data_IF_073419425459
#
_entry.id   IF_073419425459
#
_cell.length_a   1.000
_cell.length_b   1.000
_cell.length_c   1.000
_cell.angle_alpha   90.00
_cell.angle_beta   90.00
_cell.angle_gamma   90.00
#
_symmetry.space_group_name_H-M   'P 1'
#
loop_
_entity.id
_entity.type
_entity.pdbx_description
1 polymer ?
#
# COMPACT_ATOMS: atom_id res chain seq x y z
N UNK A 1 -2.36 -27.04 5.69
CA UNK A 1 -3.14 -25.68 5.85
C UNK A 1 -4.19 -25.25 6.67
N UNK A 2 -4.07 -24.70 7.80
CA UNK A 2 -4.59 -24.25 8.94
C UNK A 2 -5.47 -23.69 8.34
N UNK A 3 -6.71 -23.55 8.02
CA UNK A 3 -8.14 -23.05 7.90
C UNK A 3 -8.30 -21.57 8.91
N UNK A 4 -8.14 -20.76 7.91
CA UNK A 4 -8.32 -19.31 9.08
C UNK A 4 -10.18 -19.51 9.51
N UNK A 5 -10.46 -18.90 10.65
CA UNK A 5 -12.13 -18.98 11.27
C UNK A 5 -12.49 -17.83 10.16
N UNK A 6 -13.77 -17.77 10.82
CA UNK A 6 -14.50 -16.41 9.66
C UNK A 6 -14.63 -15.31 10.66
N UNK A 7 -13.78 -14.63 11.15
CA UNK A 7 -12.97 -13.52 11.53
C UNK A 7 -11.63 -13.28 10.91
N UNK A 8 -11.33 -13.02 9.80
CA UNK A 8 -9.93 -12.83 9.52
C UNK A 8 -9.87 -11.30 8.64
N UNK A 9 -8.78 -11.25 9.42
CA UNK A 9 -8.30 -9.41 8.92
C UNK A 9 -7.82 -9.44 8.13
N UNK A 10 -8.05 -8.71 6.76
CA UNK A 10 -7.98 -8.82 5.50
C UNK A 10 -7.01 -7.10 5.47
N UNK A 11 -6.12 -7.32 5.09
CA UNK A 11 -5.29 -5.56 4.90
C UNK A 11 -4.50 -5.60 3.48
N UNK A 12 -4.81 -4.82 2.23
CA UNK A 12 -4.57 -4.63 1.22
C UNK A 12 -4.34 -3.43 1.03
N UNK A 13 -2.54 -3.53 0.40
CA UNK A 13 -1.59 -2.67 0.73
C UNK A 13 -1.18 -2.25 -0.51
N UNK A 14 -1.19 -1.04 -1.09
CA UNK A 14 -0.43 -0.38 -2.68
C UNK A 14 0.22 0.84 -1.89
N UNK A 15 1.03 0.98 -2.86
CA UNK A 15 1.85 2.14 -2.93
C UNK A 15 1.64 3.42 -4.34
N UNK A 16 1.75 4.49 -3.94
CA UNK A 16 2.11 6.34 -4.30
C UNK A 16 2.98 6.65 -4.79
N UNK A 17 3.48 7.42 -5.57
CA UNK A 17 4.72 7.81 -5.49
C UNK A 17 5.98 6.87 -6.14
N UNK A 18 7.01 7.19 -6.58
CA UNK A 18 8.35 6.25 -7.16
C UNK A 18 9.48 5.95 -5.84
N UNK A 19 10.20 4.89 -5.95
CA UNK A 19 11.49 4.93 -5.10
C UNK A 19 12.92 5.50 -5.75
N UNK A 20 12.37 6.14 -6.69
CA UNK A 20 13.20 7.50 -7.17
C UNK A 20 13.53 8.46 -6.24
N UNK A 21 14.81 8.49 -5.28
CA UNK A 21 15.08 9.27 -4.08
C UNK A 21 16.17 10.41 -4.89
N UNK A 22 16.11 10.51 -6.20
CA UNK A 22 17.14 11.92 -6.69
C UNK A 22 16.20 13.05 -6.54
N UNK A 23 16.47 14.22 -7.37
CA UNK A 23 15.81 15.36 -7.27
C UNK A 23 14.71 15.04 -8.05
N UNK A 24 14.68 14.24 -9.29
CA UNK A 24 13.81 14.08 -10.52
C UNK A 24 12.55 13.54 -9.93
N UNK A 25 12.94 12.41 -9.11
CA UNK A 25 11.71 11.78 -8.26
C UNK A 25 10.98 12.40 -7.59
N UNK A 26 9.52 11.49 -7.54
CA UNK A 26 8.31 12.07 -6.96
C UNK A 26 8.73 12.83 -5.16
N UNK A 27 8.13 13.57 -4.60
CA UNK A 27 8.53 14.20 -3.19
C UNK A 27 8.26 13.50 -2.08
N UNK A 28 7.10 12.76 -2.63
CA UNK A 28 6.37 11.87 -1.45
C UNK A 28 6.85 10.52 -2.04
N UNK A 29 6.51 9.21 -1.16
CA UNK A 29 6.57 8.13 -1.22
C UNK A 29 5.18 7.95 0.01
N UNK A 30 3.99 6.87 -0.44
CA UNK A 30 2.83 6.87 0.49
C UNK A 30 2.87 5.25 0.26
N UNK A 31 2.78 5.04 1.18
CA UNK A 31 2.31 3.22 1.94
C UNK A 31 0.49 3.22 2.27
N UNK A 32 -0.14 2.92 1.31
CA UNK A 32 -1.64 2.74 1.79
C UNK A 32 -1.84 1.38 2.29
N UNK A 33 -3.05 1.35 3.28
CA UNK A 33 -3.79 0.13 3.63
C UNK A 33 -4.71 -0.20 3.40
N UNK A 34 -5.87 -0.55 2.98
CA UNK A 34 -7.13 -1.05 3.24
C UNK A 34 -7.19 -2.07 4.40
N UNK A 35 -7.93 -2.17 5.42
CA UNK A 35 -8.17 -3.21 6.58
C UNK A 35 -9.60 -3.26 6.71
N UNK A 36 -10.27 -4.64 6.17
CA UNK A 36 -11.44 -5.18 6.45
C UNK A 36 -11.78 -6.66 7.01
N UNK A 37 -12.67 -7.03 7.92
CA UNK A 37 -13.33 -8.22 8.06
C UNK A 37 -14.19 -8.28 7.03
N UNK A 38 -14.38 -8.25 6.06
CA UNK A 38 -15.52 -8.32 4.95
C UNK A 38 -15.41 -8.06 3.56
N UNK A 39 -14.32 -8.75 2.93
CA UNK A 39 -13.60 -8.29 2.00
C UNK A 39 -14.49 -8.14 0.72
N UNK A 40 -15.75 -8.57 0.79
CA UNK A 40 -16.94 -8.78 -0.39
C UNK A 40 -17.77 -8.17 -0.58
N UNK A 41 -18.04 -7.62 1.15
CA UNK A 41 -19.15 -6.00 1.30
C UNK A 41 -19.23 -4.91 0.69
N UNK A 42 -20.07 -4.85 -0.08
CA UNK A 42 -20.25 -3.68 -0.73
C UNK A 42 -19.49 -3.15 -2.38
N UNK A 43 -18.65 -4.26 -2.56
CA UNK A 43 -17.67 -4.51 -3.24
C UNK A 43 -18.38 -4.87 -4.89
N UNK A 44 -19.68 -5.34 -4.56
CA UNK A 44 -20.92 -5.28 -6.02
C UNK A 44 -21.01 -4.13 -7.18
N UNK A 45 -20.60 -2.96 -6.33
CA UNK A 45 -20.85 -0.93 -6.99
C UNK A 45 -19.88 -1.15 -7.71
N UNK A 46 -19.00 -1.76 -7.80
CA UNK A 46 -17.30 -1.12 -8.69
C UNK A 46 -17.69 -2.34 -9.52
N UNK A 47 -18.46 -3.06 -9.76
CA UNK A 47 -18.49 -4.07 -10.91
C UNK A 47 -19.52 -3.13 -11.62
N UNK A 48 -20.95 -3.21 -11.09
CA UNK A 48 -22.12 -2.43 -11.27
C UNK A 48 -21.60 -0.97 -12.39
N UNK A 49 -20.26 -0.27 -11.51
CA UNK A 49 -19.91 0.80 -12.28
C UNK A 49 -19.03 0.51 -13.20
N UNK A 50 -18.34 -0.60 -13.35
CA UNK A 50 -17.69 -1.10 -14.17
C UNK A 50 -18.64 -0.94 -15.82
N UNK A 51 -19.41 -2.50 -15.61
CA UNK A 51 -19.87 -2.45 -16.91
C UNK A 51 -21.19 -1.06 -16.90
N UNK A 52 -20.96 -0.03 -16.47
CA UNK A 52 -22.13 1.32 -16.56
C UNK A 52 -21.08 1.59 -17.58
N UNK A 53 -19.65 1.61 -16.79
CA UNK A 53 -18.99 2.69 -18.15
C UNK A 53 -18.53 1.92 -19.53
N UNK A 54 -18.52 0.34 -19.71
CA UNK A 54 -18.77 -0.07 -21.12
C UNK A 54 -19.85 0.43 -22.08
N UNK A 55 -21.14 0.77 -20.90
CA UNK A 55 -22.09 1.10 -21.73
C UNK A 55 -22.63 2.30 -22.32
N UNK A 56 -21.08 3.14 -21.62
CA UNK A 56 -21.05 4.19 -22.15
C UNK A 56 -19.98 4.58 -22.96
N UNK A 57 -19.04 3.64 -23.48
CA UNK A 57 -18.13 3.33 -24.47
C UNK A 57 -16.98 3.69 -24.04
N UNK A 58 -17.26 3.78 -22.49
CA UNK A 58 -15.53 3.87 -22.12
C UNK A 58 -15.49 2.34 -21.45
N UNK A 59 -14.00 1.99 -21.98
CA UNK A 59 -13.50 0.40 -21.85
C UNK A 59 -12.59 0.36 -20.97
N UNK A 60 -12.67 -0.06 -19.65
CA UNK A 60 -12.76 -0.19 -18.21
C UNK A 60 -12.12 -0.97 -17.68
N UNK A 61 -11.27 -2.26 -18.09
CA UNK A 61 -10.88 -3.42 -17.80
C UNK A 61 -10.39 -3.23 -16.41
N UNK A 62 -10.26 -2.48 -15.71
CA UNK A 62 -9.87 -2.58 -14.53
C UNK A 62 -9.93 -0.99 -13.89
N UNK A 63 -9.92 0.06 -12.24
CA UNK A 63 -9.43 0.96 -11.75
C UNK A 63 -8.15 1.00 -11.79
N UNK A 64 -7.61 2.32 -12.24
CA UNK A 64 -6.14 2.73 -11.52
C UNK A 64 -6.04 4.28 -11.12
N UNK A 65 -6.17 5.24 -10.07
CA UNK A 65 -6.37 6.09 -10.02
C UNK A 65 -5.62 6.91 -10.89
N UNK A 66 -4.14 6.70 -11.16
CA UNK A 66 -3.38 7.40 -11.95
C UNK A 66 -3.60 7.68 -13.72
N UNK A 67 -4.60 6.45 -14.00
CA UNK A 67 -4.70 6.09 -15.76
C UNK A 67 -5.96 6.61 -16.09
N UNK A 68 -6.99 6.40 -15.15
CA UNK A 68 -8.31 6.54 -15.19
C UNK A 68 -8.59 8.26 -15.36
N UNK A 69 -9.37 8.69 -16.13
CA UNK A 69 -9.94 9.87 -16.47
C UNK A 69 -10.63 10.40 -15.43
N UNK A 70 -10.85 11.85 -14.90
CA UNK A 70 -11.46 12.24 -14.04
C UNK A 70 -13.05 11.95 -13.73
N UNK A 71 -13.73 11.83 -14.94
CA UNK A 71 -14.90 10.89 -14.78
C UNK A 71 -15.45 9.92 -14.10
N UNK A 72 -14.10 8.31 -14.33
CA UNK A 72 -14.39 7.48 -13.50
C UNK A 72 -13.60 7.31 -11.97
N UNK A 73 -12.35 8.78 -11.86
CA UNK A 73 -12.40 8.85 -10.45
C UNK A 73 -13.44 9.34 -9.84
N UNK A 74 -14.07 10.41 -10.50
CA UNK A 74 -15.17 11.25 -9.15
C UNK A 74 -16.20 9.58 -9.17
N UNK A 75 -16.64 9.04 -9.87
CA UNK A 75 -17.79 8.33 -10.30
C UNK A 75 -16.77 6.72 -8.72
N UNK A 76 -15.63 6.77 -9.00
CA UNK A 76 -15.08 5.77 -8.06
C UNK A 76 -14.86 6.32 -6.39
N UNK A 77 -14.92 7.53 -6.49
CA UNK A 77 -14.66 8.32 -4.78
C UNK A 77 -16.04 8.25 -4.65
N UNK A 78 -17.22 8.34 -4.97
CA UNK A 78 -18.31 8.48 -4.85
C UNK A 78 -18.96 7.15 -4.49
N UNK A 79 -18.51 6.01 -4.64
CA UNK A 79 -18.94 4.85 -4.36
C UNK A 79 -17.63 4.68 -3.53
N UNK A 80 -16.38 4.74 -3.26
CA UNK A 80 -15.62 4.39 -2.38
C UNK A 80 -16.38 5.82 -0.53
N UNK A 81 -16.65 6.81 -0.89
CA UNK A 81 -17.36 7.37 -0.05
C UNK A 81 -18.56 6.64 0.78
N UNK A 82 -19.01 5.40 0.21
CA UNK A 82 -20.14 4.98 0.58
C UNK A 82 -19.90 3.62 1.23
N UNK A 83 -19.07 3.46 1.32
CA UNK A 83 -18.14 2.21 1.87
C UNK A 83 -18.60 2.24 3.77
N UNK A 84 -18.56 1.65 3.84
CA UNK A 84 -18.87 1.31 5.64
C UNK A 84 -17.69 0.37 6.41
N UNK A 85 -17.47 -0.38 5.59
CA UNK A 85 -16.47 -2.06 5.91
C UNK A 85 -15.18 -1.58 5.97
N UNK A 86 -14.23 -0.81 5.34
CA UNK A 86 -13.18 -0.19 5.31
C UNK A 86 -12.47 0.66 6.18
N UNK A 87 -11.19 0.74 6.50
CA UNK A 87 -10.32 1.71 7.33
C UNK A 87 -9.31 1.49 6.25
N UNK A 88 -8.83 2.95 6.58
CA UNK A 88 -7.81 3.26 5.65
C UNK A 88 -6.39 3.91 6.64
N UNK A 89 -5.79 2.99 6.21
CA UNK A 89 -4.16 3.67 7.22
C UNK A 89 -2.80 3.68 6.29
N UNK A 90 -2.05 5.13 6.41
CA UNK A 90 -1.05 4.99 5.50
C UNK A 90 0.19 6.00 5.83
N UNK A 91 1.60 5.47 5.41
CA UNK A 91 2.56 6.25 6.71
C UNK A 91 3.29 6.58 5.03
N UNK A 92 3.32 8.13 5.09
CA UNK A 92 4.20 9.13 4.18
C UNK A 92 5.17 9.01 4.37
N UNK A 93 5.99 9.04 3.28
CA UNK A 93 7.49 9.26 3.40
C UNK A 93 7.81 10.34 2.44
N UNK A 94 8.34 11.59 3.26
CA UNK A 94 9.36 12.54 3.19
C UNK A 94 10.29 12.51 2.06
N UNK A 95 10.50 11.92 0.94
CA UNK A 95 11.94 11.24 0.73
C UNK A 95 13.42 12.51 0.55
N UNK A 96 12.97 13.47 0.12
CA UNK A 96 13.96 14.30 0.29
C UNK A 96 14.62 14.97 1.46
N UNK A 97 13.99 14.72 3.14
CA UNK A 97 14.06 14.77 4.31
C UNK A 97 14.41 13.57 4.94
N UNK A 98 13.84 12.12 4.04
CA UNK A 98 15.02 10.85 4.50
C UNK A 98 15.88 10.67 4.76
N UNK A 99 16.32 9.87 6.24
CA UNK A 99 17.86 9.84 6.29
C UNK A 99 18.33 9.22 5.18
N UNK A 100 19.29 9.22 4.79
CA UNK A 100 19.96 8.40 3.89
C UNK A 100 20.23 6.79 4.26
N UNK A 101 20.51 6.76 5.46
CA UNK A 101 20.61 5.57 5.91
C UNK A 101 19.24 4.86 5.97
N UNK A 102 18.26 4.73 6.25
CA UNK A 102 16.77 4.04 5.33
C UNK A 102 17.56 3.59 4.01
N UNK A 103 17.84 4.27 2.83
CA UNK A 103 17.82 3.80 1.97
C UNK A 103 19.37 3.45 1.45
N UNK A 104 20.53 4.27 1.57
CA UNK A 104 21.76 4.18 1.05
C UNK A 104 22.40 3.14 1.89
N UNK A 105 23.38 1.91 1.42
CA UNK A 105 24.69 1.61 2.27
C UNK A 105 25.28 1.75 1.06
N UNK A 106 26.83 1.60 1.55
CA UNK A 106 28.24 2.05 1.20
C UNK A 106 28.82 1.28 1.20
N UNK A 107 29.35 0.47 0.09
CA UNK A 107 30.33 -0.52 -0.03
C UNK A 107 31.79 -0.23 -0.23
N UNK A 108 32.36 -0.85 0.38
CA UNK A 108 33.64 -0.69 0.53
C UNK A 108 34.73 -1.54 -0.63
N UNK A 109 34.57 -1.46 -1.53
CA UNK A 109 35.92 -1.79 -2.95
C UNK A 109 37.12 -1.13 -3.04
N UNK A 110 38.16 -2.37 -2.49
CA UNK A 110 39.45 -1.88 -2.48
C UNK A 110 40.08 -2.47 -4.22
N UNK A 111 40.38 -0.89 -5.03
CA UNK A 111 40.60 -1.22 -6.14
C UNK A 111 42.38 -1.93 -6.16
N UNK A 112 42.65 -2.08 -7.52
CA UNK A 112 44.00 -2.97 -7.66
C UNK A 112 45.21 -1.84 -7.26
N UNK A 113 45.27 -0.62 -7.07
CA UNK A 113 45.90 0.62 -6.98
C UNK A 113 45.75 0.47 -5.33
N UNK A 114 45.42 -0.47 -4.53
CA UNK A 114 45.52 0.21 -2.88
C UNK A 114 44.23 1.07 -2.25
N UNK A 115 43.68 1.94 -3.32
CA UNK A 115 42.78 2.81 -2.90
C UNK A 115 41.08 2.42 -2.60
N UNK A 116 40.58 2.66 -1.52
CA UNK A 116 39.15 2.58 -1.88
C UNK A 116 38.06 3.14 -1.99
N UNK A 117 37.19 2.16 -2.45
CA UNK A 117 36.19 3.11 -3.09
C UNK A 117 34.95 2.79 -2.53
N UNK A 118 33.97 3.90 -1.99
CA UNK A 118 33.04 3.55 -1.35
C UNK A 118 32.05 3.50 -2.97
N UNK A 119 31.43 2.63 -2.69
CA UNK A 119 30.03 2.70 -4.16
C UNK A 119 28.48 2.75 -3.48
N UNK A 120 28.11 3.99 -3.87
CA UNK A 120 26.69 3.82 -2.74
C UNK A 120 25.86 2.68 -3.65
N UNK A 121 25.36 1.86 -2.55
CA UNK A 121 24.23 1.39 -3.53
C UNK A 121 22.97 1.28 -2.44
N UNK A 122 21.85 1.31 -3.72
CA UNK A 122 20.53 2.14 -2.94
C UNK A 122 19.59 0.29 -2.47
N UNK A 123 19.17 0.75 -1.61
CA UNK A 123 18.09 -0.34 -1.09
C UNK A 123 16.75 -0.11 -0.39
N UNK A 124 16.00 -0.26 -2.11
CA UNK A 124 14.47 -0.16 -1.46
C UNK A 124 14.05 -0.35 -0.82
N UNK A 125 14.47 -2.21 -1.10
CA UNK A 125 14.04 -3.12 -0.13
C UNK A 125 14.11 -2.65 1.56
N UNK A 126 15.47 -2.03 1.60
CA UNK A 126 15.08 -2.23 3.60
C UNK A 126 14.22 -0.82 3.75
N UNK A 127 13.86 0.18 3.16
CA UNK A 127 13.11 1.50 2.82
C UNK A 127 11.67 0.87 2.93
N UNK A 128 11.33 -0.24 2.07
CA UNK A 128 9.98 -0.43 2.35
C UNK A 128 9.79 -1.56 3.30
N UNK A 129 10.64 -2.12 3.79
CA UNK A 129 10.82 -3.16 5.00
C UNK A 129 9.99 -2.23 6.22
N UNK A 130 11.16 -1.11 6.54
CA UNK A 130 10.44 0.18 7.60
C UNK A 130 9.38 0.37 7.27
N UNK A 131 8.93 0.64 6.04
CA UNK A 131 7.42 1.76 5.86
C UNK A 131 6.34 0.67 6.30
N UNK A 132 6.73 -0.60 5.79
CA UNK A 132 5.60 -1.56 5.90
C UNK A 132 5.30 -1.99 7.01
N UNK A 133 6.33 -2.36 7.81
CA UNK A 133 6.36 -2.37 9.53
C UNK A 133 5.49 -1.27 9.94
N UNK A 134 5.90 0.07 9.58
CA UNK A 134 5.52 1.07 10.60
C UNK A 134 3.78 0.74 10.28
N UNK A 135 3.31 0.46 8.89
CA UNK A 135 2.04 0.29 8.63
C UNK A 135 1.42 -0.58 9.00
N UNK A 136 1.73 -1.66 9.38
CA UNK A 136 1.15 -2.64 9.74
C UNK A 136 1.09 -2.60 11.66
N UNK A 137 2.29 -1.94 11.90
CA UNK A 137 1.93 -1.56 13.59
C UNK A 137 0.88 -0.57 13.71
N UNK A 138 0.74 0.41 13.07
CA UNK A 138 -0.52 1.31 13.24
C UNK A 138 -1.88 0.69 13.22
N UNK A 139 -1.83 -0.14 12.03
CA UNK A 139 -3.13 -0.86 12.39
C UNK A 139 -3.55 -2.11 12.87
N UNK A 140 -2.56 -2.46 13.75
CA UNK A 140 -2.29 -3.35 15.08
C UNK A 140 -2.76 -2.92 16.19
N UNK A 141 -2.02 -1.39 16.25
CA UNK A 141 -2.60 -0.99 17.19
C UNK A 141 -3.77 -0.39 17.67
N UNK A 142 -4.71 0.05 16.36
CA UNK A 142 -5.67 0.39 16.33
C UNK A 142 -7.14 -0.99 16.69
N UNK A 143 -6.90 -2.24 16.20
CA UNK A 143 -7.53 -3.48 16.51
C UNK A 143 -6.79 -3.90 17.81
N UNK A 144 -7.11 -3.22 19.23
CA UNK A 144 -7.01 -3.40 20.44
C UNK A 144 -7.61 -4.73 21.05
N UNK A 145 -8.69 -5.25 20.37
CA UNK A 145 -9.16 -6.53 20.64
C UNK A 145 -8.57 -7.25 18.99
N UNK A 146 -7.46 -7.85 18.56
CA UNK A 146 -6.63 -8.48 18.20
C UNK A 146 -7.67 -10.32 18.34
N UNK A 147 -7.51 -10.08 19.33
CA UNK A 147 -8.39 -11.72 20.43
C UNK A 147 -9.45 -12.12 19.27
N UNK A 148 -10.60 -11.07 19.28
CA UNK A 148 -11.45 -11.62 18.34
C UNK A 148 -11.38 -11.76 16.65
N UNK A 149 -9.94 -11.31 16.59
CA UNK A 149 -9.34 -11.86 14.97
C UNK A 149 -8.26 -13.21 14.72
N UNK A 150 -9.22 -14.31 14.16
CA UNK A 150 -9.08 -15.24 14.11
C UNK A 150 -7.45 -15.53 13.58
N UNK A 151 -7.20 -14.68 12.71
CA UNK A 151 -5.99 -14.66 11.52
C UNK A 151 -5.85 -13.59 10.47
N UNK A 152 -4.59 -13.62 9.77
CA UNK A 152 -4.66 -11.94 9.04
C UNK A 152 -4.41 -12.15 7.90
N UNK A 153 -4.84 -11.73 6.47
CA UNK A 153 -4.30 -12.24 5.14
C UNK A 153 -3.60 -10.77 4.84
N UNK A 154 -2.52 -10.96 4.42
CA UNK A 154 -1.90 -9.28 3.55
C UNK A 154 -2.27 -9.52 2.17
N UNK A 155 -2.44 -8.79 1.73
CA UNK A 155 -2.60 -8.79 0.19
C UNK A 155 -1.72 -7.48 -0.12
N UNK A 156 -0.36 -7.45 -1.03
CA UNK A 156 0.46 -6.56 -1.28
C UNK A 156 0.09 -6.73 -2.65
N UNK A 157 -0.11 -5.28 -4.01
CA UNK A 157 0.02 -4.66 -4.97
C UNK A 157 0.98 -5.34 -5.87
N UNK A 158 1.73 -6.11 -6.90
CA UNK A 158 2.71 -6.49 -7.24
C UNK A 158 3.66 -5.67 -8.33
N UNK A 159 4.27 -4.53 -7.10
CA UNK A 159 5.23 -4.07 -8.20
C UNK A 159 6.78 -4.67 -8.42
N UNK A 160 6.58 -5.71 -7.39
CA UNK A 160 8.29 -6.09 -7.48
C UNK A 160 8.94 -7.24 -8.04
N UNK A 161 10.28 -7.54 -8.71
CA UNK A 161 10.38 -8.20 -9.23
C UNK A 161 10.69 -9.76 -7.92
N UNK A 162 10.79 -10.45 -8.80
CA UNK A 162 10.55 -11.72 -7.73
C UNK A 162 11.52 -11.91 -6.92
N UNK A 163 12.73 -11.32 -7.06
CA UNK A 163 14.10 -11.25 -5.63
C UNK A 163 13.45 -10.39 -4.85
N UNK A 164 12.86 -9.30 -5.37
CA UNK A 164 12.16 -8.27 -4.27
C UNK A 164 11.15 -8.32 -3.63
N UNK A 165 10.64 -9.13 -4.23
CA UNK A 165 9.30 -10.02 -3.39
C UNK A 165 9.88 -10.88 -2.37
N UNK A 166 10.49 -12.22 -2.64
CA UNK A 166 10.90 -12.46 -1.88
C UNK A 166 11.67 -12.24 -0.64
N UNK A 167 12.43 -10.67 -0.64
CA UNK A 167 13.04 -10.19 0.52
C UNK A 167 11.50 -9.74 1.38
N UNK A 168 10.89 -8.92 0.83
CA UNK A 168 9.72 -8.09 1.33
C UNK A 168 8.77 -9.51 1.92
N UNK A 169 8.24 -10.48 1.47
CA UNK A 169 8.17 -11.72 2.12
C UNK A 169 8.52 -12.12 3.29
N UNK A 170 9.89 -12.37 3.44
CA UNK A 170 10.47 -12.95 4.61
C UNK A 170 10.85 -11.67 5.55
N UNK A 171 10.56 -10.62 5.26
CA UNK A 171 10.83 -9.72 6.35
C UNK A 171 9.25 -9.32 7.21
N UNK A 172 8.48 -9.28 6.42
CA UNK A 172 6.80 -9.29 6.56
C UNK A 172 6.84 -10.58 7.65
N UNK A 173 6.57 -11.99 7.11
CA UNK A 173 6.67 -13.07 7.80
C UNK A 173 7.30 -12.90 9.24
N UNK A 174 8.99 -12.60 9.38
CA UNK A 174 9.17 -12.41 10.34
C UNK A 174 8.44 -11.35 11.14
N UNK A 175 8.10 -9.82 11.26
CA UNK A 175 7.76 -9.15 11.60
C UNK A 175 6.28 -9.88 12.30
N UNK A 176 5.62 -10.52 11.66
CA UNK A 176 3.96 -10.94 11.80
C UNK A 176 4.29 -12.05 12.98
N UNK A 177 4.98 -12.94 12.75
CA UNK A 177 5.60 -14.07 14.00
C UNK A 177 5.69 -13.82 14.96
N UNK A 178 6.74 -12.50 15.01
CA UNK A 178 7.15 -11.55 16.45
C UNK A 178 5.85 -10.95 17.07
N UNK A 179 5.02 -10.09 16.14
CA UNK A 179 3.83 -9.25 16.65
C UNK A 179 2.07 -9.97 16.85
N UNK A 180 2.19 -11.23 16.13
CA UNK A 180 0.96 -11.41 16.00
C UNK A 180 0.68 -13.61 16.15
N UNK A 181 0.59 -13.69 17.04
CA UNK A 181 0.46 -15.07 17.67
C UNK A 181 -0.27 -16.01 16.61
N UNK A 182 -1.06 -15.75 16.21
CA UNK A 182 -2.33 -16.76 15.47
C UNK A 182 -1.79 -17.12 13.69
N UNK A 183 -3.10 -17.57 13.33
CA UNK A 183 -2.23 -17.69 11.60
C UNK A 183 -2.00 -16.68 10.28
N UNK A 184 -1.32 -15.93 9.69
CA UNK A 184 -1.70 -15.30 8.82
C UNK A 184 -1.17 -15.90 7.64
N UNK A 185 -1.54 -15.15 6.38
CA UNK A 185 -1.06 -15.24 5.14
C UNK A 185 -0.29 -14.31 4.70
N UNK A 186 -0.06 -14.33 3.44
CA UNK A 186 0.90 -13.12 2.58
C UNK A 186 1.06 -13.63 1.02
N UNK A 187 0.46 -12.22 0.23
CA UNK A 187 -0.20 -12.85 -0.66
C UNK A 187 0.22 -11.43 -1.89
N UNK A 188 0.89 -11.82 -3.09
CA UNK A 188 0.89 -10.77 -4.27
C UNK A 188 0.26 -11.07 -5.05
N UNK A 189 -1.06 -9.73 -5.39
CA UNK A 189 -1.97 -9.96 -6.31
C UNK A 189 -1.44 -8.95 -7.40
N UNK A 190 -1.36 -9.23 -8.67
CA UNK A 190 -2.24 -8.31 -9.89
C UNK A 190 -3.03 -7.00 -9.26
N UNK A 191 -3.00 -5.78 -9.35
CA UNK A 191 -3.97 -4.40 -8.95
C UNK A 191 -5.11 -5.07 -10.15
N UNK A 192 -4.94 -5.52 -11.25
CA UNK A 192 -5.81 -5.15 -12.11
C UNK A 192 -7.04 -6.83 -11.68
N UNK A 193 -6.42 -7.79 -11.24
CA UNK A 193 -7.40 -8.71 -10.52
C UNK A 193 -8.09 -8.99 -9.57
N UNK A 194 -7.87 -7.58 -8.68
CA UNK A 194 -8.23 -7.53 -7.18
C UNK A 194 -8.90 -6.30 -7.07
N UNK A 195 -10.40 -6.02 -6.72
CA UNK A 195 -10.79 -4.88 -6.30
C UNK A 195 -10.35 -4.52 -5.65
N UNK A 196 -10.06 -5.10 -4.06
CA UNK A 196 -10.04 -4.11 -2.96
C UNK A 196 -7.53 -3.54 -3.36
N UNK A 197 -7.73 -4.24 -4.09
CA UNK A 197 -6.20 -3.84 -4.20
C UNK A 197 -6.37 -2.66 -5.08
N UNK A 198 -7.19 -2.37 -5.99
CA UNK A 198 -7.48 -1.21 -7.02
C UNK A 198 -8.10 -0.18 -5.83
N UNK A 199 -9.19 -0.46 -5.38
CA UNK A 199 -9.52 0.45 -3.86
C UNK A 199 -8.16 1.08 -3.11
N UNK A 200 -7.25 0.16 -2.50
CA UNK A 200 -6.11 0.83 -2.13
C UNK A 200 -5.19 1.71 -2.79
N UNK A 201 -4.87 1.47 -3.83
CA UNK A 201 -4.77 2.39 -5.27
C UNK A 201 -5.26 3.85 -4.97
N UNK A 202 -6.59 3.70 -5.25
CA UNK A 202 -7.29 5.25 -5.20
C UNK A 202 -7.20 5.79 -3.76
N UNK A 203 -7.68 5.00 -2.40
CA UNK A 203 -7.09 5.60 -1.21
C UNK A 203 -5.25 6.08 -1.04
N UNK A 204 -4.38 5.27 -1.41
CA UNK A 204 -2.84 5.51 -1.79
C UNK A 204 -2.82 6.96 -2.79
N UNK A 205 -3.30 7.35 -3.96
CA UNK A 205 -3.29 8.32 -4.66
C UNK A 205 -3.98 9.59 -4.15
N UNK A 206 -5.48 9.62 -3.13
CA UNK A 206 -5.85 10.19 -3.02
C UNK A 206 -5.20 11.15 -1.89
N UNK A 207 -4.46 10.57 -0.87
CA UNK A 207 -3.54 10.99 0.18
C UNK A 207 -2.24 11.40 -0.53
N UNK A 208 -1.77 10.36 -1.57
CA UNK A 208 -0.25 11.40 -2.62
C UNK A 208 -0.42 12.71 -3.01
N UNK A 209 -1.52 13.03 -3.87
CA UNK A 209 -2.02 13.69 -4.77
C UNK A 209 -2.07 14.67 -3.52
N UNK A 210 -2.54 14.76 -1.65
CA UNK A 210 -3.10 15.94 -1.02
C UNK A 210 -1.71 16.26 -1.23
N UNK A 211 -0.70 15.29 -0.54
CA UNK A 211 0.86 15.83 -0.30
C UNK A 211 1.68 16.39 -1.16
N UNK A 212 1.49 15.50 -2.52
CA UNK A 212 2.09 15.70 -3.64
C UNK A 212 2.00 17.08 -4.48
N UNK A 213 0.61 17.68 -4.55
CA UNK A 213 -0.22 18.46 -4.93
C UNK A 213 -0.79 19.28 -4.21
N UNK A 214 -0.84 19.60 -2.94
CA UNK A 214 -2.24 20.03 -2.43
C UNK A 214 -3.49 19.49 -2.57
N UNK A 215 -3.86 19.04 -3.72
CA UNK A 215 -5.29 18.36 -4.26
C UNK A 215 -6.00 17.28 -2.97
N UNK A 216 -6.40 18.33 -2.45
CA UNK A 216 -7.62 17.55 -1.28
C UNK A 216 -8.75 17.24 -1.46
N UNK A 217 -9.51 17.68 -2.69
CA UNK A 217 -11.15 16.73 -3.17
C UNK A 217 -10.87 15.16 -2.74
N UNK A 218 -10.25 14.68 -3.14
CA UNK A 218 -10.26 12.87 -3.43
C UNK A 218 -9.89 12.67 -1.89
N UNK A 219 -9.40 13.49 -1.06
CA UNK A 219 -8.66 13.08 0.33
C UNK A 219 -9.96 13.40 1.42
N UNK A 220 -10.61 14.33 0.96
CA UNK A 220 -12.07 14.75 1.73
C UNK A 220 -13.05 13.55 1.34
N UNK A 221 -13.40 12.70 0.32
CA UNK A 221 -14.19 11.72 0.36
C UNK A 221 -14.15 10.74 1.67
N UNK A 222 -12.66 10.67 1.76
CA UNK A 222 -12.21 9.74 2.51
C UNK A 222 -12.18 9.61 4.29
N UNK A 223 -12.62 11.24 4.55
CA UNK A 223 -12.07 11.62 5.48
C UNK A 223 -12.29 10.84 6.83
N UNK A 224 -13.59 10.43 6.66
CA UNK A 224 -13.96 9.18 7.61
C UNK A 224 -13.53 7.86 8.14
N UNK A 225 -12.98 7.67 6.69
CA UNK A 225 -12.48 5.87 6.71
C UNK A 225 -10.86 6.20 7.25
N UNK A 226 -10.22 7.41 7.12
CA UNK A 226 -8.46 7.57 7.34
C UNK A 226 -8.44 7.38 9.19
N UNK A 227 -8.16 6.65 9.33
CA UNK A 227 -7.78 6.39 10.34
C UNK A 227 -6.63 6.65 11.26
N UNK A 228 -5.19 6.27 10.02
CA UNK A 228 -3.67 7.24 10.37
C UNK A 228 -3.58 7.94 8.96
N UNK A 229 -2.78 8.74 9.00
CA UNK A 229 -2.07 9.51 7.74
C UNK A 229 -0.75 10.09 8.45
N UNK A 230 0.35 9.41 8.64
CA UNK A 230 0.79 9.55 9.49
C UNK A 230 2.55 9.62 8.52
N UNK A 231 3.41 11.20 8.67
CA UNK A 231 4.37 11.09 8.01
C UNK A 231 5.82 10.89 8.95
N UNK A 232 6.73 9.87 8.08
CA UNK A 232 7.92 9.60 8.25
C UNK A 232 9.18 10.72 8.21
#
# INVERSE_FOLDING_TARGET
MEQLGNRALYIFIDEAGNFDFTPTGTKFFVLTAISTTQPLKSRGCFLKLKYELLRKGLNQEYFHATEDKQEVRDLMYANLGKLDDIEVDAVVAQKNKANPSLYIEYDAEQRGDGKIVFKTIHYEEKFYKLISQTLLQYIFRRYYNLDKIEGIIVVLGSLFTDNKRGYILKSLKQYLKEKFNKPFYIYFHKSEADINCQLADYCGWAIYVSWERGENRPLQVLKDKIKSNFIL
#
